data_IF_670877563755
#
_entry.id   IF_670877563755
#
_cell.length_a   1.000
_cell.length_b   1.000
_cell.length_c   1.000
_cell.angle_alpha   90.00
_cell.angle_beta   90.00
_cell.angle_gamma   90.00
#
_symmetry.space_group_name_H-M   'P 1'
#
loop_
_entity.id
_entity.type
_entity.pdbx_description
1 polymer ?
#
# COMPACT_ATOMS: atom_id res chain seq x y z
N UNK A 1 15.65 -20.70 -17.53
CA UNK A 1 15.41 -19.93 -16.82
C UNK A 1 15.20 -17.94 -17.16
N UNK A 2 14.59 -17.33 -17.78
CA UNK A 2 14.44 -16.35 -17.98
C UNK A 2 14.52 -15.45 -17.01
N UNK A 3 15.46 -14.79 -16.29
CA UNK A 3 15.71 -14.09 -15.45
C UNK A 3 15.45 -12.74 -16.20
N UNK A 4 14.63 -12.31 -16.16
CA UNK A 4 13.73 -11.28 -16.28
C UNK A 4 14.29 -9.70 -15.31
N UNK A 5 15.40 -9.53 -15.55
CA UNK A 5 16.23 -8.35 -14.96
C UNK A 5 15.57 -7.16 -16.40
N UNK A 6 14.37 -6.69 -16.10
CA UNK A 6 13.69 -5.64 -15.89
C UNK A 6 13.91 -4.38 -14.94
N UNK A 7 14.30 -3.60 -15.29
CA UNK A 7 14.82 -2.65 -14.07
C UNK A 7 13.70 -1.79 -14.11
N UNK A 8 12.67 -1.77 -14.62
CA UNK A 8 11.54 -1.46 -14.52
C UNK A 8 10.80 -1.72 -13.26
N UNK A 9 10.90 -3.76 -12.93
CA UNK A 9 10.11 -3.73 -11.78
C UNK A 9 10.72 -3.47 -10.74
N UNK A 10 12.01 -2.94 -10.55
CA UNK A 10 12.63 -2.79 -8.96
C UNK A 10 12.20 -1.27 -8.84
N UNK A 11 12.10 -0.41 -9.90
CA UNK A 11 11.12 1.28 -9.31
C UNK A 11 10.24 1.02 -8.86
N UNK A 12 9.06 0.14 -9.37
CA UNK A 12 8.03 -0.30 -9.29
C UNK A 12 7.62 -0.76 -8.05
N UNK A 13 8.53 -1.32 -7.57
CA UNK A 13 8.30 -2.25 -6.30
C UNK A 13 9.07 -1.26 -5.38
N UNK A 14 10.00 -0.37 -5.57
CA UNK A 14 9.93 0.53 -5.02
C UNK A 14 9.23 1.20 -4.58
N UNK A 15 8.31 2.07 -5.35
CA UNK A 15 7.26 2.73 -4.93
C UNK A 15 5.63 2.01 -4.31
N UNK A 16 6.04 0.93 -5.06
CA UNK A 16 4.82 -0.40 -3.84
C UNK A 16 5.98 0.17 -2.26
N UNK A 17 6.39 -0.52 -2.34
CA UNK A 17 7.15 -0.57 -0.75
C UNK A 17 7.33 0.20 -0.14
N UNK A 18 7.40 2.29 -0.86
CA UNK A 18 6.82 3.29 -0.07
C UNK A 18 5.56 3.30 -0.02
N UNK A 19 4.59 2.95 -0.54
CA UNK A 19 3.05 3.21 -0.33
C UNK A 19 2.89 2.20 0.57
N UNK A 20 3.52 1.23 0.32
CA UNK A 20 2.90 -0.15 1.82
C UNK A 20 3.42 0.45 3.21
N UNK A 21 4.88 1.32 3.22
CA UNK A 21 5.52 1.97 4.46
C UNK A 21 4.53 3.49 4.79
N UNK A 22 3.94 3.87 3.52
CA UNK A 22 2.96 5.09 3.91
C UNK A 22 1.80 4.70 4.64
N UNK A 23 1.02 3.55 3.64
CA UNK A 23 0.01 3.23 4.20
C UNK A 23 0.09 2.49 5.76
N UNK A 24 1.15 1.89 6.37
CA UNK A 24 1.69 1.27 7.41
C UNK A 24 1.32 2.51 8.51
N UNK A 25 2.33 3.62 8.11
CA UNK A 25 2.44 4.47 9.17
C UNK A 25 0.70 5.32 9.22
N UNK A 26 0.18 5.43 8.10
CA UNK A 26 -1.57 6.24 8.81
C UNK A 26 -2.06 5.42 8.77
N UNK A 27 -2.38 3.53 8.90
CA UNK A 27 -2.73 2.83 9.75
C UNK A 27 -2.91 2.73 11.04
N UNK A 28 -1.48 2.98 11.26
CA UNK A 28 -1.07 3.32 12.82
C UNK A 28 -1.59 4.37 13.91
N UNK A 29 -1.28 5.47 12.76
CA UNK A 29 -1.68 6.90 13.51
C UNK A 29 -3.01 7.30 13.92
N UNK A 30 -3.74 6.63 13.02
CA UNK A 30 -5.02 6.63 12.78
C UNK A 30 -5.99 6.43 13.99
N UNK A 31 -5.59 4.98 14.32
CA UNK A 31 -6.60 4.56 15.66
C UNK A 31 -5.59 4.63 16.75
N UNK A 32 -4.50 5.52 16.57
CA UNK A 32 -3.23 5.55 17.60
C UNK A 32 -4.08 7.00 17.80
N UNK A 33 -3.75 8.00 17.18
CA UNK A 33 -4.89 9.65 17.40
C UNK A 33 -5.91 9.19 18.00
N UNK A 34 -6.86 8.56 17.37
CA UNK A 34 -8.25 8.05 17.64
C UNK A 34 -8.55 7.77 19.31
N UNK A 35 -7.61 6.99 19.68
CA UNK A 35 -7.63 6.12 20.66
C UNK A 35 -6.85 7.67 22.13
N UNK A 36 -5.90 7.88 21.60
CA UNK A 36 -5.01 9.01 22.71
C UNK A 36 -6.02 10.09 22.54
N UNK A 37 -5.94 10.54 21.85
CA UNK A 37 -6.72 12.23 21.57
C UNK A 37 -8.12 12.65 21.32
N UNK A 38 -8.78 11.92 20.98
CA UNK A 38 -10.27 11.64 21.05
C UNK A 38 -11.22 10.67 22.12
N UNK A 39 -10.45 10.04 23.02
CA UNK A 39 -10.60 8.93 23.73
C UNK A 39 -11.53 7.88 23.36
N UNK A 40 -11.24 7.81 22.40
CA UNK A 40 -12.42 6.33 21.72
C UNK A 40 -11.78 5.28 22.62
N UNK A 41 -12.84 4.24 22.76
CA UNK A 41 -12.55 3.45 23.26
C UNK A 41 -12.69 2.27 22.31
N UNK A 42 -11.37 1.85 22.54
CA UNK A 42 -10.53 0.05 21.42
C UNK A 42 -12.00 -0.80 21.93
N UNK A 43 -12.69 -1.24 20.83
CA UNK A 43 -13.86 -2.33 20.61
C UNK A 43 -13.33 -3.87 21.11
N UNK A 44 -11.62 -4.08 21.39
CA UNK A 44 -11.48 -5.12 22.02
C UNK A 44 -10.84 -4.93 23.00
N UNK A 45 -11.23 -3.65 23.85
CA UNK A 45 -10.87 -4.00 25.37
C UNK A 45 -9.81 -2.54 25.74
N UNK A 46 -9.71 -2.21 26.99
CA UNK A 46 -8.99 -1.08 27.53
C UNK A 46 -7.93 -1.31 27.73
N UNK A 47 -7.14 -2.74 27.69
CA UNK A 47 -5.67 -3.24 28.11
C UNK A 47 -4.79 -2.81 27.07
N UNK A 48 -3.66 -2.69 28.03
CA UNK A 48 -2.29 -1.74 26.71
C UNK A 48 -2.52 -2.70 25.94
N UNK A 49 -2.16 -4.38 25.73
CA UNK A 49 -1.82 -5.22 24.75
C UNK A 49 -3.44 -5.22 23.63
N UNK A 50 -4.48 -4.81 24.31
CA UNK A 50 -5.08 -4.84 23.18
C UNK A 50 -5.18 -3.80 22.66
N UNK A 51 -4.98 -2.53 23.02
CA UNK A 51 -4.89 -1.49 22.08
C UNK A 51 -3.87 -1.35 21.48
N UNK A 52 -2.88 -1.75 21.87
CA UNK A 52 -0.91 -2.30 21.03
C UNK A 52 -1.93 -3.19 19.85
N UNK A 53 -2.11 -4.40 20.63
CA UNK A 53 -2.31 -4.99 19.38
C UNK A 53 -3.60 -4.68 18.05
N UNK A 54 -4.47 -3.70 18.28
CA UNK A 54 -5.58 -3.24 17.49
C UNK A 54 -4.68 -2.29 16.65
N UNK A 55 -4.11 -1.83 17.27
CA UNK A 55 -3.10 -0.39 16.26
C UNK A 55 -2.25 -1.20 15.45
N UNK A 56 -1.33 -2.35 16.02
CA UNK A 56 -0.76 -3.12 15.12
C UNK A 56 -1.82 -3.73 14.08
N UNK A 57 -2.34 -4.55 14.16
CA UNK A 57 -2.98 -5.30 13.15
C UNK A 57 -3.42 -4.09 12.14
N UNK A 58 -4.16 -2.90 12.48
CA UNK A 58 -4.39 -1.71 11.59
C UNK A 58 -3.79 -1.28 11.00
N UNK A 59 -2.55 -1.17 11.41
CA UNK A 59 -1.03 -0.52 10.86
C UNK A 59 -0.84 -1.56 9.59
N UNK A 60 -0.92 -3.00 10.36
CA UNK A 60 0.31 -3.80 9.15
C UNK A 60 -1.45 -4.40 7.40
N UNK A 61 -2.32 -4.40 8.30
CA UNK A 61 -3.96 -4.14 7.70
C UNK A 61 -3.38 -2.77 6.49
N UNK A 62 -3.71 -1.84 6.69
CA UNK A 62 -3.49 -0.67 5.81
C UNK A 62 -2.26 -0.62 4.77
N UNK A 63 -1.23 -1.46 5.28
CA UNK A 63 0.11 -1.38 4.85
C UNK A 63 -0.15 -2.39 3.25
N UNK A 64 -0.70 -3.48 3.39
CA UNK A 64 -1.06 -4.70 2.88
C UNK A 64 -1.91 -4.14 1.48
N UNK A 65 -3.08 -3.35 2.18
CA UNK A 65 -4.01 -2.79 1.24
C UNK A 65 -3.69 -1.66 0.18
N UNK A 66 -2.94 -0.98 1.04
CA UNK A 66 -2.43 0.44 -0.01
C UNK A 66 -0.97 -0.10 -0.51
N UNK A 67 -0.74 -0.78 -0.40
CA UNK A 67 0.41 -1.98 -0.99
C UNK A 67 0.46 -2.04 -2.26
N UNK A 68 -0.69 -3.10 -2.19
CA UNK A 68 -1.50 -3.71 -3.35
C UNK A 68 -2.56 -3.19 -4.35
N UNK A 69 -3.29 -2.51 -3.38
CA UNK A 69 -3.34 -1.03 -4.65
C UNK A 69 -2.94 -0.35 -4.98
N UNK A 70 -1.85 0.01 -4.58
CA UNK A 70 -0.66 0.66 -5.49
C UNK A 70 -0.40 -0.17 -6.85
N UNK A 71 0.32 -1.39 -6.19
CA UNK A 71 0.84 -2.32 -7.68
C UNK A 71 -0.17 -2.27 -8.26
N UNK A 72 -1.58 -2.42 -8.43
CA UNK A 72 -2.66 -2.74 -9.38
C UNK A 72 -2.63 -1.53 -9.98
N UNK A 73 -2.57 -0.26 -10.01
CA UNK A 73 -2.79 1.14 -10.20
C UNK A 73 -1.54 0.89 -11.59
N UNK A 74 -0.11 0.40 -10.76
CA UNK A 74 1.22 0.84 -11.47
C UNK A 74 0.93 0.24 -12.84
N UNK A 75 0.46 -1.34 -12.54
CA UNK A 75 0.34 -2.59 -13.38
C UNK A 75 -0.93 -1.80 -14.54
N UNK A 76 -1.62 -1.26 -13.95
CA UNK A 76 -2.73 -1.08 -14.31
C UNK A 76 -2.45 -0.05 -15.44
N UNK A 77 -1.76 1.04 -15.20
CA UNK A 77 -1.01 2.65 -15.97
C UNK A 77 -0.24 2.02 -16.90
N UNK A 78 0.83 0.97 -16.29
CA UNK A 78 1.80 0.27 -17.41
C UNK A 78 1.55 -0.13 -18.61
N UNK A 79 0.01 -1.31 -18.06
CA UNK A 79 -1.17 -1.58 -19.49
C UNK A 79 -1.66 -0.36 -20.14
N UNK A 80 -2.21 0.42 -19.93
CA UNK A 80 -2.90 1.39 -20.54
C UNK A 80 -1.49 1.96 -21.48
N UNK A 81 -0.56 2.16 -20.66
CA UNK A 81 0.65 3.23 -21.67
C UNK A 81 0.92 2.31 -22.55
N UNK A 82 1.13 0.66 -22.84
CA UNK A 82 1.82 -0.47 -23.93
C UNK A 82 0.62 -0.16 -24.87
N UNK A 83 -0.77 -0.44 -24.65
CA UNK A 83 -1.64 -0.01 -25.66
C UNK A 83 -2.22 1.30 -26.29
N UNK A 84 -1.83 2.29 -26.02
CA UNK A 84 -1.35 3.48 -26.55
C UNK A 84 0.15 3.75 -27.38
N UNK A 85 0.97 3.12 -26.96
CA UNK A 85 2.44 2.59 -27.77
C UNK A 85 1.72 1.92 -29.41
N UNK A 86 1.03 0.90 -29.04
CA UNK A 86 0.81 0.01 -29.60
C UNK A 86 -0.06 0.80 -30.96
N UNK A 87 -0.88 1.52 -30.53
CA UNK A 87 -1.93 2.48 -31.06
C UNK A 87 -0.95 3.32 -32.18
N UNK A 88 -0.28 3.24 -31.74
CA UNK A 88 0.76 4.97 -32.42
C UNK A 88 1.75 3.99 -33.33
N UNK A 89 1.80 2.67 -33.44
CA UNK A 89 2.91 1.96 -34.33
C UNK A 89 1.58 1.28 -35.56
N UNK A 90 0.74 0.74 -35.22
CA UNK A 90 -0.08 0.55 -36.72
C UNK A 90 -0.83 1.51 -37.00
N UNK A 91 -0.37 3.07 -36.91
CA UNK A 91 -0.92 4.00 -37.68
C UNK A 91 0.45 4.39 -38.52
N UNK A 92 1.81 4.28 -38.67
CA UNK A 92 2.87 4.67 -39.64
C UNK A 92 2.46 3.77 -40.31
#
# INVERSE_FOLDING_TARGET
MFEVQLPALKKFQNVAGIAAGVGFVLGLLIPAVAIFSLHWHCPFGNGILQVGGFIAITGVGSAIVVGNLTALILIAVAKRRRRSSDSSEKRR
#
